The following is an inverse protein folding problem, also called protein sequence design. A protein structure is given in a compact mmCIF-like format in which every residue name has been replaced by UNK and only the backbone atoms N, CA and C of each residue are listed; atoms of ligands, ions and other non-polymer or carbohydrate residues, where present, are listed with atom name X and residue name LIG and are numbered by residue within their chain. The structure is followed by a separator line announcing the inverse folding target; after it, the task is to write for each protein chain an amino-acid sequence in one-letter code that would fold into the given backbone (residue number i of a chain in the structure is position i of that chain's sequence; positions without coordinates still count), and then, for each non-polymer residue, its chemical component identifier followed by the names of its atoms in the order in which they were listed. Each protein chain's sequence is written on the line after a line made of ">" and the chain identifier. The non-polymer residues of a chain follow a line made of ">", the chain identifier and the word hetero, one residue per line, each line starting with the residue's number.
data_IF_444033078577
#
_entry.id   IF_444033078577
#
_cell.length_a   1.000
_cell.length_b   1.000
_cell.length_c   1.000
_cell.angle_alpha   90.00
_cell.angle_beta   90.00
_cell.angle_gamma   90.00
#
_symmetry.space_group_name_H-M   'P 1'
#
loop_
_entity.id
_entity.type
_entity.pdbx_description
1 polymer ?
#
# COMPACT_ATOMS: atom_id res chain seq x y z
N UNK A 1 23.04 9.04 19.22
CA UNK A 1 24.03 9.29 19.79
C UNK A 1 25.10 8.49 18.60
N UNK A 2 24.13 7.16 18.38
CA UNK A 2 25.21 6.47 16.88
C UNK A 2 25.68 7.51 16.08
N UNK A 3 24.54 8.07 15.66
CA UNK A 3 24.36 8.80 14.21
C UNK A 3 25.37 10.20 14.48
N UNK A 4 25.24 10.72 15.50
CA UNK A 4 26.53 12.00 15.77
C UNK A 4 27.80 11.10 16.11
N UNK A 5 28.21 10.35 16.29
CA UNK A 5 29.70 9.34 16.48
C UNK A 5 29.89 9.11 15.61
N UNK A 6 29.22 8.44 14.04
CA UNK A 6 29.39 8.24 12.86
C UNK A 6 29.79 9.70 12.21
N UNK A 7 29.43 10.72 12.83
CA UNK A 7 29.80 12.59 12.32
C UNK A 7 31.38 12.73 12.72
N UNK A 8 31.43 12.01 13.96
CA UNK A 8 32.55 12.16 14.77
C UNK A 8 33.63 11.21 14.80
N UNK A 9 33.56 10.15 13.83
CA UNK A 9 34.45 9.02 13.63
C UNK A 9 35.45 9.50 12.33
N UNK A 10 35.97 10.76 12.41
CA UNK A 10 37.27 10.72 11.65
C UNK A 10 38.98 10.10 12.22
N UNK A 11 38.65 8.96 13.07
CA UNK A 11 39.10 8.13 13.85
C UNK A 11 39.32 6.34 13.23
N UNK A 12 40.03 6.41 12.21
CA UNK A 12 40.30 5.12 11.54
C UNK A 12 39.38 4.08 11.39
N UNK A 13 38.51 3.68 11.82
CA UNK A 13 37.91 2.44 11.70
C UNK A 13 36.02 3.29 11.54
N UNK A 14 36.02 2.97 9.55
CA UNK A 14 34.83 3.00 8.88
C UNK A 14 34.07 1.46 9.23
N UNK A 15 33.10 1.48 9.98
CA UNK A 15 32.22 0.68 10.17
C UNK A 15 30.99 0.91 8.87
N UNK A 16 30.39 -0.35 8.35
CA UNK A 16 29.86 -0.62 6.89
C UNK A 16 28.60 -0.16 7.04
N UNK A 17 27.84 -0.22 8.68
CA UNK A 17 26.59 0.30 8.89
C UNK A 17 26.82 1.39 10.50
N UNK A 18 26.20 2.16 10.40
CA UNK A 18 26.10 3.41 11.45
C UNK A 18 25.69 2.90 12.57
N UNK A 19 24.99 1.91 12.58
CA UNK A 19 24.18 1.17 13.77
C UNK A 19 25.31 0.26 14.27
N UNK A 20 26.46 0.01 13.71
CA UNK A 20 27.77 -1.06 14.13
C UNK A 20 28.37 0.00 15.11
N UNK A 21 28.23 1.33 15.18
CA UNK A 21 28.91 2.45 16.59
C UNK A 21 28.19 2.15 17.35
N UNK A 22 27.04 1.08 17.72
CA UNK A 22 26.24 1.17 18.93
C UNK A 22 27.01 -0.42 20.03
N UNK A 23 27.76 -0.75 19.28
CA UNK A 23 28.97 -2.24 19.89
C UNK A 23 29.10 -2.18 21.03
N UNK A 24 29.43 -0.64 21.68
CA UNK A 24 30.37 -0.71 23.03
C UNK A 24 28.73 -0.78 24.29
N UNK A 25 27.45 -0.20 23.55
CA UNK A 25 26.57 -0.44 24.46
C UNK A 25 25.38 -1.02 24.62
N UNK A 26 25.38 -2.29 23.31
CA UNK A 26 24.30 -3.04 22.78
C UNK A 26 25.13 -4.23 22.28
N UNK A 27 24.11 -5.58 22.28
CA UNK A 27 24.73 -6.47 21.80
C UNK A 27 24.59 -6.59 20.28
N UNK A 28 25.76 -7.27 19.78
CA UNK A 28 25.64 -7.49 18.06
C UNK A 28 24.30 -7.89 17.38
N UNK A 29 23.33 -9.10 18.22
CA UNK A 29 22.34 -9.24 17.31
C UNK A 29 21.42 -8.07 18.33
N UNK A 30 20.93 -7.94 19.38
CA UNK A 30 20.22 -6.38 18.55
C UNK A 30 20.92 -5.41 18.34
N UNK A 31 21.89 -5.16 17.52
CA UNK A 31 22.25 -4.15 16.57
C UNK A 31 21.88 -4.68 15.28
N UNK A 32 21.70 -6.16 15.08
CA UNK A 32 21.50 -6.75 13.90
C UNK A 32 19.83 -6.92 13.32
N UNK A 33 19.32 -6.95 14.57
CA UNK A 33 17.85 -7.00 14.74
C UNK A 33 17.03 -5.53 14.30
N UNK A 34 17.48 -4.67 15.13
CA UNK A 34 17.53 -2.94 14.31
C UNK A 34 17.52 -3.23 12.75
N UNK A 35 18.80 -3.41 13.14
CA UNK A 35 19.07 -3.36 11.30
C UNK A 35 18.04 -3.80 10.25
N UNK A 36 17.92 -4.97 10.66
CA UNK A 36 16.41 -5.87 10.07
C UNK A 36 15.20 -5.26 10.21
N UNK A 37 14.51 -5.21 11.08
CA UNK A 37 13.79 -3.98 11.79
C UNK A 37 13.69 -2.64 10.56
N UNK A 38 14.71 -1.94 10.79
CA UNK A 38 14.60 -0.86 9.41
C UNK A 38 14.44 -0.97 8.23
N UNK A 39 15.02 -1.96 7.74
CA UNK A 39 14.90 -2.81 6.38
C UNK A 39 13.28 -3.38 6.16
N UNK A 40 12.82 -3.52 7.06
CA UNK A 40 11.42 -4.17 7.35
C UNK A 40 10.76 -2.58 6.85
N UNK A 41 11.08 -1.71 7.68
CA UNK A 41 10.16 -0.43 7.54
C UNK A 41 10.03 0.50 6.39
N UNK A 42 11.56 0.33 5.59
CA UNK A 42 11.66 0.51 4.64
C UNK A 42 10.67 -0.14 3.45
N UNK A 43 10.37 -0.92 3.28
CA UNK A 43 9.95 -2.11 2.42
C UNK A 43 8.37 -1.94 3.03
N UNK A 44 8.19 -1.63 3.85
CA UNK A 44 6.59 -0.79 4.12
C UNK A 44 6.37 0.64 3.83
N UNK A 45 7.41 1.09 3.57
CA UNK A 45 7.03 2.61 3.25
C UNK A 45 6.36 3.09 2.00
N UNK A 46 5.49 2.51 0.99
CA UNK A 46 4.28 2.22 0.05
C UNK A 46 2.96 2.44 1.06
N UNK A 47 2.68 1.54 2.06
CA UNK A 47 1.72 1.22 2.83
C UNK A 47 1.18 2.52 3.08
N UNK A 48 1.92 3.28 3.62
CA UNK A 48 0.92 4.63 3.96
C UNK A 48 0.47 5.20 2.73
N UNK A 49 1.17 5.13 1.45
CA UNK A 49 0.66 5.92 0.71
C UNK A 49 -0.49 5.10 -0.33
N UNK A 50 -0.44 3.95 -0.31
CA UNK A 50 -1.78 3.20 -0.39
C UNK A 50 -2.98 3.66 0.21
N UNK A 51 -2.81 3.83 2.06
CA UNK A 51 -3.89 3.56 2.80
C UNK A 51 -4.36 5.19 2.13
N UNK A 52 -3.47 6.55 2.14
CA UNK A 52 -3.90 7.57 1.86
C UNK A 52 -4.46 7.78 0.69
N UNK A 53 -4.40 7.31 -0.21
CA UNK A 53 -5.01 6.71 -1.62
C UNK A 53 -6.30 6.60 -1.22
N UNK A 54 -6.88 5.07 -0.74
CA UNK A 54 -7.80 4.27 -0.94
C UNK A 54 -8.73 4.80 0.38
N UNK A 55 -8.12 5.60 1.38
CA UNK A 55 -8.64 6.87 2.08
C UNK A 55 -9.65 7.55 1.19
N UNK A 56 -9.34 7.96 0.31
CA UNK A 56 -9.94 9.10 -0.98
C UNK A 56 -10.87 8.79 -1.34
N UNK A 57 -11.58 7.25 -1.39
CA UNK A 57 -12.97 6.55 -1.83
C UNK A 57 -14.05 6.79 -0.78
N UNK A 58 -13.35 7.33 0.48
CA UNK A 58 -14.71 7.63 1.25
C UNK A 58 -15.23 8.96 0.68
N UNK A 59 -14.32 9.93 0.81
CA UNK A 59 -14.63 10.99 0.27
C UNK A 59 -14.90 11.97 -0.75
N UNK A 60 -13.57 12.03 -1.67
CA UNK A 60 -13.74 12.17 -3.07
C UNK A 60 -14.61 11.65 -4.22
N UNK A 61 -14.71 10.20 -3.92
CA UNK A 61 -15.26 9.54 -5.10
C UNK A 61 -17.21 9.68 -4.28
N UNK A 62 -17.55 9.88 -3.07
CA UNK A 62 -18.69 9.96 -2.86
C UNK A 62 -18.86 11.69 -3.09
N UNK A 63 -17.98 12.61 -3.23
CA UNK A 63 -18.49 13.74 -3.82
C UNK A 63 -18.52 13.77 -5.58
N UNK A 64 -17.41 13.19 -6.06
CA UNK A 64 -18.18 12.65 -7.59
C UNK A 64 -19.35 12.01 -7.67
N UNK A 65 -19.92 10.46 -6.46
CA UNK A 65 -21.08 10.27 -7.12
C UNK A 65 -22.47 11.30 -6.94
N UNK A 66 -22.21 12.37 -6.20
CA UNK A 66 -23.80 13.21 -5.77
C UNK A 66 -23.52 14.06 -7.27
N UNK A 67 -22.50 14.24 -7.93
CA UNK A 67 -23.22 14.74 -9.24
C UNK A 67 -22.84 13.84 -10.09
N UNK A 68 -22.87 12.81 -9.93
CA UNK A 68 -23.70 11.48 -11.00
C UNK A 68 -24.80 11.29 -10.89
N UNK A 69 -25.72 11.10 -11.93
CA UNK A 69 -26.67 9.77 -12.16
C UNK A 69 -26.80 8.79 -11.33
N UNK A 70 -27.52 8.65 -10.16
CA UNK A 70 -28.17 7.80 -9.36
C UNK A 70 -29.27 6.78 -9.61
N UNK A 71 -30.08 7.15 -10.93
CA UNK A 71 -30.90 6.57 -11.04
C UNK A 71 -31.20 5.34 -11.75
N UNK A 72 -30.92 4.45 -10.42
CA UNK A 72 -31.21 2.58 -11.01
C UNK A 72 -32.46 2.35 -11.27
N UNK A 73 -33.08 2.51 -12.46
CA UNK A 73 -34.30 1.98 -12.53
C UNK A 73 -35.15 2.86 -12.17
N UNK A 74 -35.65 2.04 -10.96
CA UNK A 74 -37.15 2.93 -10.14
C UNK A 74 -36.41 3.23 -8.39
N UNK A 75 -34.78 2.75 -8.55
CA UNK A 75 -34.58 3.51 -7.34
C UNK A 75 -33.64 4.40 -7.75
N UNK A 76 -33.66 5.70 -6.46
CA UNK A 76 -32.49 6.33 -6.67
C UNK A 76 -31.53 6.08 -5.65
N UNK A 77 -29.58 5.80 -6.03
CA UNK A 77 -29.26 5.47 -5.19
C UNK A 77 -28.78 6.99 -4.55
N UNK A 78 -28.11 6.75 -3.35
CA UNK A 78 -27.98 7.86 -2.74
C UNK A 78 -26.05 7.50 -2.53
N UNK A 79 -25.25 8.81 -2.90
CA UNK A 79 -24.04 8.94 -2.89
C UNK A 79 -23.02 8.04 -1.84
N UNK A 80 -23.85 8.04 -0.49
CA UNK A 80 -22.94 7.67 0.37
C UNK A 80 -23.29 5.77 0.40
N UNK A 81 -24.01 5.51 -0.34
CA UNK A 81 -24.37 3.90 -0.66
C UNK A 81 -23.33 3.58 -1.24
N UNK A 82 -23.05 4.32 -2.00
CA UNK A 82 -21.92 3.93 -3.09
C UNK A 82 -20.24 3.08 -2.15
N UNK A 83 -20.49 3.56 -0.84
CA UNK A 83 -19.40 3.23 -0.15
C UNK A 83 -19.73 1.54 0.31
N UNK A 84 -20.79 1.50 0.24
CA UNK A 84 -21.31 -0.02 0.87
C UNK A 84 -20.87 -1.23 -0.27
N UNK A 85 -20.39 -0.76 -1.92
CA UNK A 85 -19.78 -1.66 -2.54
C UNK A 85 -18.20 -2.26 -2.17
N UNK A 86 -17.29 -1.26 -1.39
CA UNK A 86 -16.33 -1.87 -0.90
C UNK A 86 -16.28 -3.11 0.23
N UNK A 87 -16.56 -3.67 1.08
CA UNK A 87 -17.17 -4.60 2.08
C UNK A 87 -18.27 -5.34 1.46
N UNK A 88 -18.56 -5.38 -0.11
CA UNK A 88 -19.38 -6.19 -0.47
C UNK A 88 -18.31 -6.77 -1.46
N UNK A 89 -17.47 -5.65 -2.32
CA UNK A 89 -16.29 -6.36 -3.32
C UNK A 89 -15.60 -7.04 -2.57
N UNK A 90 -15.15 -6.78 -1.49
CA UNK A 90 -14.23 -7.35 -0.43
C UNK A 90 -14.39 -9.16 0.00
N UNK A 91 -15.72 -9.21 -0.21
CA UNK A 91 -16.49 -10.31 0.59
C UNK A 91 -16.62 -11.67 -0.93
N UNK A 92 -16.91 -10.85 -1.95
CA UNK A 92 -16.93 -11.56 -3.36
C UNK A 92 -15.78 -11.81 -3.85
N UNK A 93 -14.44 -10.85 -3.27
CA UNK A 93 -13.24 -11.11 -4.75
C UNK A 93 -12.07 -11.87 -3.68
N UNK A 94 -12.27 -11.66 -2.19
CA UNK A 94 -11.60 -12.81 -1.29
C UNK A 94 -11.53 -14.19 -1.81
N UNK A 95 -12.61 -15.02 -1.95
CA UNK A 95 -12.87 -16.11 -2.22
C UNK A 95 -12.53 -16.20 -3.60
N UNK A 96 -12.80 -15.62 -4.31
CA UNK A 96 -12.73 -15.92 -5.42
C UNK A 96 -11.14 -15.68 -6.05
N UNK A 97 -10.13 -14.88 -5.53
CA UNK A 97 -9.20 -15.00 -5.12
C UNK A 97 -8.39 -15.72 -4.96
N UNK A 98 -8.69 -16.43 -4.06
CA UNK A 98 -8.20 -16.92 -3.22
C UNK A 98 -8.02 -18.73 -3.79
N UNK A 99 -9.31 -19.34 -4.52
CA UNK A 99 -9.80 -19.90 -4.84
C UNK A 99 -9.50 -20.27 -6.50
N UNK A 100 -9.75 -19.48 -6.88
CA UNK A 100 -9.81 -19.40 -8.55
C UNK A 100 -8.44 -18.55 -9.47
N UNK A 101 -8.27 -17.05 -9.10
CA UNK A 101 -7.08 -16.88 -9.73
C UNK A 101 -5.71 -16.47 -8.89
N UNK A 102 -5.41 -16.68 -7.97
CA UNK A 102 -4.34 -16.81 -7.36
C UNK A 102 -3.69 -18.08 -7.54
N UNK A 103 -4.34 -19.70 -7.68
CA UNK A 103 -4.08 -20.77 -8.16
C UNK A 103 -3.51 -20.79 -9.62
N UNK A 104 -4.57 -19.80 -10.48
CA UNK A 104 -4.27 -20.25 -11.68
C UNK A 104 -2.68 -19.10 -12.08
N UNK A 105 -2.62 -17.68 -11.48
CA UNK A 105 -1.29 -17.52 -11.66
C UNK A 105 -0.19 -17.88 -10.67
N UNK A 106 -0.35 -18.93 -9.91
CA UNK A 106 0.52 -19.54 -9.64
C UNK A 106 1.35 -20.74 -10.29
N UNK A 107 0.23 -21.01 -11.36
CA UNK A 107 0.72 -21.96 -12.36
C UNK A 107 1.27 -21.45 -13.58
N UNK A 108 1.00 -20.24 -13.55
CA UNK A 108 1.60 -19.19 -14.62
C UNK A 108 2.98 -18.65 -14.37
N UNK A 109 3.16 -19.10 -13.03
CA UNK A 109 4.59 -18.30 -12.36
C UNK A 109 4.49 -17.01 -12.13
N UNK A 110 2.90 -15.88 -12.58
CA UNK A 110 3.09 -14.73 -13.05
C UNK A 110 3.18 -14.01 -11.52
N UNK A 111 2.02 -14.20 -11.02
CA UNK A 111 2.21 -13.72 -9.40
C UNK A 111 2.31 -14.75 -8.08
N UNK A 112 3.52 -15.38 -8.12
CA UNK A 112 4.42 -16.39 -7.33
C UNK A 112 4.07 -15.58 -5.58
N UNK A 113 4.78 -14.13 -5.51
CA UNK A 113 5.21 -14.15 -4.56
C UNK A 113 4.45 -12.76 -3.61
N UNK A 114 4.38 -12.51 -2.38
CA UNK A 114 3.52 -11.68 -2.07
C UNK A 114 3.65 -10.14 -2.08
N UNK A 115 5.03 -10.07 -2.64
CA UNK A 115 5.59 -8.66 -3.26
C UNK A 115 4.86 -8.30 -4.68
N UNK A 116 4.67 -8.97 -5.50
CA UNK A 116 4.20 -9.10 -6.74
C UNK A 116 2.56 -9.19 -6.82
N UNK A 117 1.95 -9.78 -5.52
CA UNK A 117 0.34 -9.03 -5.04
C UNK A 117 0.20 -7.82 -4.90
N UNK A 118 1.14 -7.32 -3.79
CA UNK A 118 1.18 -6.27 -3.23
C UNK A 118 1.40 -5.04 -5.01
N UNK A 119 2.04 -5.60 -5.27
CA UNK A 119 2.67 -4.75 -6.63
C UNK A 119 1.96 -4.49 -7.65
N UNK A 120 1.07 -5.49 -8.11
CA UNK A 120 -0.01 -5.58 -9.25
C UNK A 120 -1.60 -5.10 -8.71
N UNK A 121 -1.46 -5.40 -7.45
CA UNK A 121 -2.69 -4.22 -6.78
C UNK A 121 -2.63 -3.27 -6.85
N UNK A 122 -1.17 -2.48 -6.56
CA UNK A 122 -1.31 -1.43 -6.62
C UNK A 122 -1.22 -0.59 -7.65
N UNK A 123 -0.80 -1.40 -9.02
CA UNK A 123 -0.81 -1.07 -10.47
C UNK A 123 -1.95 -1.31 -11.13
N UNK A 124 -3.48 -1.88 -10.52
CA UNK A 124 -4.72 -1.60 -10.29
C UNK A 124 -5.46 -0.67 -9.76
N UNK A 125 -4.70 -0.23 -8.82
CA UNK A 125 -5.33 0.59 -8.24
C UNK A 125 -4.79 2.13 -8.76
N UNK A 126 -3.61 2.02 -9.19
CA UNK A 126 -3.45 3.29 -10.00
C UNK A 126 -4.18 3.54 -11.55
N UNK A 127 -4.35 2.50 -12.06
CA UNK A 127 -5.67 2.98 -13.05
C UNK A 127 -6.67 2.80 -13.07
N UNK A 128 -7.46 2.79 -11.90
CA UNK A 128 -8.97 2.79 -11.12
C UNK A 128 -8.89 4.44 -10.60
N UNK A 129 -7.47 5.01 -10.31
CA UNK A 129 -7.61 6.62 -10.32
C UNK A 129 -7.39 7.07 -11.29
N UNK A 130 -6.66 6.75 -12.28
CA UNK A 130 -6.95 7.54 -14.15
C UNK A 130 -8.21 7.50 -14.10
N UNK A 131 -8.78 6.46 -13.74
CA UNK A 131 -10.41 6.28 -14.40
C UNK A 131 -11.56 7.11 -14.19
N UNK A 132 -11.11 7.39 -12.73
CA UNK A 132 -12.03 8.09 -12.11
C UNK A 132 -11.86 9.82 -12.42
N UNK A 133 -10.56 9.81 -12.32
CA UNK A 133 -9.80 11.22 -13.04
C UNK A 133 -11.01 11.72 -14.32
N UNK A 134 -10.72 11.09 -15.28
CA UNK A 134 -10.95 11.12 -16.49
C UNK A 134 -12.88 11.12 -16.55
N UNK A 135 -13.38 10.04 -15.57
CA UNK A 135 -15.09 10.55 -14.95
C UNK A 135 -15.09 11.43 -14.45
N UNK A 136 -14.28 12.21 -13.66
CA UNK A 136 -14.43 13.67 -13.12
C UNK A 136 -14.36 14.99 -14.08
N UNK A 137 -13.30 15.15 -14.98
CA UNK A 137 -13.35 16.04 -15.96
C UNK A 137 -14.83 15.73 -16.82
N UNK A 138 -15.41 14.98 -16.81
CA UNK A 138 -16.27 14.42 -18.06
C UNK A 138 -18.21 15.56 -17.13
N UNK A 139 -17.01 15.05 -16.07
CA UNK A 139 -18.83 15.77 -14.61
C UNK A 139 -18.49 16.92 -14.17
N UNK A 140 -17.93 17.39 -14.63
CA UNK A 140 -16.98 18.97 -14.52
C UNK A 140 -17.68 19.67 -16.13
#
# INVERSE_FOLDING_TARGET
>A
RAIYRRYKANDGVRREHWLDYANDKYDEKLISDIKAALRVLLLFTPLPFFWALTDQQGSRWTFQATRMDGEIGSFMLKADQVQLANPLFILIFIPIFQKCVYPVMKKIKVIDTPLKKMATGGFLAAIAFVISGILELKLE
#
